data_IF_261128355426
#
_entry.id   IF_261128355426
#
_cell.length_a   1.000
_cell.length_b   1.000
_cell.length_c   1.000
_cell.angle_alpha   90.00
_cell.angle_beta   90.00
_cell.angle_gamma   90.00
#
_symmetry.space_group_name_H-M   'P 1'
#
loop_
_entity.id
_entity.type
_entity.pdbx_description
1 polymer ?
#
# COMPACT_ATOMS: atom_id res chain seq x y z
N UNK A 1 14.59 -9.92 -1.21
CA UNK A 1 14.09 -10.39 -0.63
C UNK A 1 12.97 -10.41 -1.20
N UNK A 2 11.78 -11.40 -0.58
CA UNK A 2 10.56 -12.38 -1.32
C UNK A 2 9.76 -11.24 -0.53
N UNK A 3 8.61 -11.07 -1.53
CA UNK A 3 6.91 -9.87 -1.13
C UNK A 3 5.98 -10.99 -1.17
N UNK A 4 5.30 -11.22 -0.93
CA UNK A 4 3.81 -11.81 -0.76
C UNK A 4 2.93 -10.93 -1.27
N UNK A 5 1.71 -10.94 -1.67
CA UNK A 5 0.57 -10.11 -2.46
C UNK A 5 -0.81 -10.66 -1.86
N UNK A 6 -1.40 -9.81 -1.27
CA UNK A 6 -2.79 -9.93 -1.12
C UNK A 6 -3.29 -8.63 -1.51
N UNK A 7 -4.42 -8.80 -2.50
CA UNK A 7 -5.44 -7.87 -3.02
C UNK A 7 -6.92 -7.50 -2.21
N UNK A 8 -7.05 -6.68 -1.89
CA UNK A 8 -7.89 -6.44 -1.02
C UNK A 8 -8.44 -4.78 -0.43
N UNK A 9 -9.24 -4.67 0.23
CA UNK A 9 -9.37 -3.38 1.26
C UNK A 9 -8.97 -3.78 2.72
N UNK A 10 -8.61 -2.73 3.67
CA UNK A 10 -8.63 -2.96 4.72
C UNK A 10 -10.07 -2.66 5.68
N UNK A 11 -10.33 -3.83 6.14
CA UNK A 11 -12.00 -4.38 6.74
C UNK A 11 -11.41 -3.77 8.28
N UNK A 12 -10.56 -3.79 9.45
CA UNK A 12 -10.07 -3.67 10.44
C UNK A 12 -9.05 -3.31 10.11
N UNK A 13 -8.67 -2.40 11.19
CA UNK A 13 -7.50 -1.68 11.84
C UNK A 13 -7.33 -1.23 13.47
N UNK A 14 -5.85 -2.10 14.05
CA UNK A 14 -6.07 -1.33 15.14
C UNK A 14 -4.81 -0.19 15.54
N UNK A 15 -5.59 0.45 16.73
CA UNK A 15 -4.66 1.52 17.31
C UNK A 15 -4.19 1.43 18.59
N UNK A 16 -2.58 1.40 18.73
CA UNK A 16 -1.82 1.20 19.79
C UNK A 16 -1.25 2.20 20.11
N UNK A 17 -1.75 3.10 21.37
CA UNK A 17 -0.86 4.30 21.40
C UNK A 17 -0.47 4.93 20.69
N UNK A 18 -1.95 5.00 20.20
CA UNK A 18 -2.09 6.22 19.19
C UNK A 18 -0.92 6.38 17.59
N UNK A 19 -0.70 4.67 16.69
CA UNK A 19 -0.20 4.33 16.33
C UNK A 19 -0.82 2.91 15.78
N UNK A 20 -1.29 2.96 14.21
CA UNK A 20 -1.55 1.37 13.68
C UNK A 20 -0.42 0.33 13.93
N UNK A 21 -0.83 -0.48 14.58
CA UNK A 21 -0.19 -1.91 14.79
C UNK A 21 -0.74 -3.05 13.86
N UNK A 22 -1.57 -3.31 13.49
CA UNK A 22 -2.03 -4.09 12.88
C UNK A 22 -3.28 -3.39 11.60
N UNK A 23 -3.22 -4.33 10.92
CA UNK A 23 -4.22 -3.89 9.81
C UNK A 23 -4.96 -5.32 9.24
N UNK A 24 -6.03 -5.64 8.99
CA UNK A 24 -7.14 -6.88 8.52
C UNK A 24 -7.47 -6.81 7.31
N UNK A 25 -7.55 -7.14 6.41
CA UNK A 25 -7.21 -7.20 4.92
C UNK A 25 -8.41 -8.05 4.37
N UNK A 26 -9.25 -7.84 3.46
CA UNK A 26 -10.38 -8.62 3.13
C UNK A 26 -10.26 -8.09 1.64
N UNK A 27 -11.37 -9.77 0.85
CA UNK A 27 -11.42 -9.29 -0.50
C UNK A 27 -13.04 -9.70 -0.75
N UNK A 28 -14.05 -8.35 -0.93
CA UNK A 28 -15.44 -8.51 -1.07
C UNK A 28 -15.75 -8.68 -2.36
N UNK A 29 -14.54 -9.43 -3.26
CA UNK A 29 -14.94 -10.08 -4.57
C UNK A 29 -14.93 -10.97 -4.32
N UNK A 30 -13.98 -11.76 -3.44
CA UNK A 30 -13.40 -13.65 -3.22
C UNK A 30 -14.27 -13.28 -2.44
N UNK A 31 -14.88 -14.22 -1.54
CA UNK A 31 -15.18 -14.64 -0.56
C UNK A 31 -13.98 -16.21 0.12
N UNK A 32 -14.00 -16.76 -1.29
CA UNK A 32 -13.12 -17.88 -0.93
C UNK A 32 -11.88 -17.67 -0.50
N UNK A 33 -11.48 -16.54 -0.43
CA UNK A 33 -9.99 -15.92 0.09
C UNK A 33 -9.81 -16.00 1.44
N UNK A 34 -9.71 -16.60 2.16
CA UNK A 34 -9.14 -15.74 3.45
C UNK A 34 -8.92 -14.43 3.90
N UNK A 35 -9.36 -14.14 4.52
CA UNK A 35 -8.51 -12.76 5.37
C UNK A 35 -7.19 -12.70 5.81
N UNK A 36 -6.16 -11.53 5.73
CA UNK A 36 -5.12 -11.85 6.01
C UNK A 36 -4.88 -10.71 6.80
N UNK A 37 -4.32 -10.94 8.05
CA UNK A 37 -3.71 -9.67 9.54
C UNK A 37 -2.53 -9.48 8.79
N UNK A 38 -2.19 -8.15 8.46
CA UNK A 38 -0.27 -7.74 8.30
C UNK A 38 -0.36 -7.02 9.98
N UNK A 39 1.47 -6.98 10.10
CA UNK A 39 1.76 -6.07 11.25
C UNK A 39 2.19 -4.91 10.16
N UNK A 40 2.12 -3.91 10.55
CA UNK A 40 2.58 -2.42 10.24
C UNK A 40 3.51 -1.13 11.56
N UNK A 41 4.52 -1.08 10.35
CA UNK A 41 5.18 -0.51 11.30
C UNK A 41 5.80 0.75 10.20
N UNK A 42 6.22 1.55 11.34
CA UNK A 42 7.11 3.08 10.74
C UNK A 42 6.02 3.75 9.94
N UNK A 43 6.49 4.35 8.49
CA UNK A 43 6.07 5.42 7.52
C UNK A 43 4.69 5.04 6.62
N UNK A 44 4.64 3.27 6.50
CA UNK A 44 3.28 2.89 6.06
C UNK A 44 2.29 3.42 7.09
N UNK A 45 2.45 2.99 8.51
CA UNK A 45 1.27 2.90 9.61
C UNK A 45 1.07 4.25 9.51
N UNK A 46 2.16 5.24 9.63
CA UNK A 46 1.77 6.98 9.43
C UNK A 46 0.77 7.27 8.01
N UNK A 47 1.05 6.67 7.34
CA UNK A 47 0.39 6.56 6.06
C UNK A 47 -1.27 6.60 5.85
N UNK A 48 -0.96 4.76 6.13
CA UNK A 48 -2.79 4.25 6.76
C UNK A 48 -3.45 5.40 7.41
N UNK A 49 -2.71 5.21 9.01
CA UNK A 49 -3.77 6.91 9.93
C UNK A 49 -4.09 7.28 9.24
N UNK A 50 -3.16 8.49 8.56
CA UNK A 50 -3.74 9.77 7.86
C UNK A 50 -4.93 9.89 6.86
N UNK A 51 -4.83 8.41 5.54
CA UNK A 51 -5.33 8.47 4.82
C UNK A 51 -7.03 7.59 5.99
N UNK A 52 -6.78 7.45 6.54
CA UNK A 52 -7.85 6.53 7.47
C UNK A 52 -8.63 8.07 7.73
N UNK A 53 -7.72 8.86 8.55
CA UNK A 53 -8.49 10.46 9.21
C UNK A 53 -8.99 11.10 7.37
N UNK A 54 -9.41 10.86 6.80
CA UNK A 54 -9.28 11.69 5.64
C UNK A 54 -11.05 11.12 4.86
N UNK A 55 -11.55 11.23 3.89
CA UNK A 55 -13.03 10.94 3.44
C UNK A 55 -12.52 11.14 1.82
N UNK A 56 -11.35 10.43 1.52
CA UNK A 56 -10.22 10.23 0.24
C UNK A 56 -10.64 8.80 -0.10
N UNK A 57 -11.05 8.52 -1.22
CA UNK A 57 -11.53 7.57 -2.30
C UNK A 57 -11.03 6.60 -2.32
N UNK A 58 -8.83 7.17 -2.05
CA UNK A 58 -8.45 5.91 -2.19
C UNK A 58 -8.09 4.82 -1.53
N UNK A 59 -8.88 5.41 0.16
CA UNK A 59 -8.79 3.80 1.12
C UNK A 59 -10.11 3.04 0.83
N UNK A 60 -10.72 3.02 -0.06
CA UNK A 60 -11.70 2.49 -0.51
C UNK A 60 -11.35 1.81 -1.73
N UNK A 61 -10.50 2.06 -2.41
CA UNK A 61 -9.73 1.15 -3.36
C UNK A 61 -8.99 -0.12 -3.30
N UNK A 62 -9.85 -1.35 -3.63
CA UNK A 62 -8.99 -2.67 -3.49
C UNK A 62 -7.74 -2.68 -3.89
N UNK A 63 -6.40 -2.62 -3.09
CA UNK A 63 -5.50 -2.29 -3.15
C UNK A 63 -4.17 -3.33 -3.24
N UNK A 64 -3.62 -3.54 -4.15
CA UNK A 64 -2.19 -4.48 -4.08
C UNK A 64 -1.44 -4.47 -2.49
N UNK A 65 -1.39 -5.26 -2.10
CA UNK A 65 -0.76 -5.14 -0.48
C UNK A 65 0.77 -6.50 -0.76
N UNK A 66 1.56 -5.78 -0.22
CA UNK A 66 2.78 -6.96 -0.53
C UNK A 66 3.39 -6.55 0.86
N UNK A 67 4.02 -7.85 1.29
CA UNK A 67 4.54 -7.99 2.79
C UNK A 67 6.00 -9.21 2.67
N UNK A 68 6.37 -9.20 3.49
CA UNK A 68 7.52 -10.17 4.06
C UNK A 68 6.88 -11.47 4.42
N UNK A 69 7.73 -12.55 5.00
CA UNK A 69 7.59 -13.40 5.46
C UNK A 69 6.94 -13.56 6.57
N UNK A 70 7.35 -12.67 7.39
CA UNK A 70 6.70 -12.22 8.88
C UNK A 70 5.56 -11.64 8.54
N UNK A 71 4.71 -11.31 7.84
CA UNK A 71 3.62 -10.93 7.96
C UNK A 71 3.67 -9.06 7.66
N UNK A 72 5.23 -8.46 7.62
CA UNK A 72 5.14 -6.88 7.72
C UNK A 72 4.66 -6.23 6.33
N UNK A 73 4.09 -5.56 6.30
CA UNK A 73 3.72 -4.61 4.97
C UNK A 73 5.16 -4.29 4.78
N UNK A 74 5.15 -3.91 3.32
CA UNK A 74 6.44 -3.46 2.94
C UNK A 74 5.80 -2.53 1.71
N UNK A 75 4.52 -2.85 0.74
CA UNK A 75 3.89 -1.85 -0.06
C UNK A 75 3.09 -2.02 -0.37
N UNK A 76 2.39 -0.92 -0.79
CA UNK A 76 1.15 -1.09 -1.42
C UNK A 76 0.79 -0.20 -2.69
N UNK A 77 -0.09 -0.69 -3.48
CA UNK A 77 -0.15 -0.54 -4.85
C UNK A 77 -1.17 -0.16 -5.00
N UNK A 78 -2.15 0.98 -5.32
CA UNK A 78 -3.06 1.43 -5.87
C UNK A 78 -2.99 1.04 -7.17
N UNK A 79 -4.44 0.10 -8.07
CA UNK A 79 -4.41 -0.04 -9.20
C UNK A 79 -4.72 1.40 -10.30
N UNK A 80 -4.21 1.64 -11.19
CA UNK A 80 -4.66 2.33 -12.41
C UNK A 80 -5.73 1.71 -13.10
N UNK A 81 -6.07 2.38 -14.43
CA UNK A 81 -7.06 2.48 -15.64
C UNK A 81 -6.61 1.75 -16.31
N UNK A 82 -5.07 1.11 -16.75
CA UNK A 82 -4.17 0.45 -17.46
C UNK A 82 -3.62 -0.69 -16.35
N UNK A 83 -2.63 -1.82 -17.29
CA UNK A 83 -1.90 -2.32 -16.90
C UNK A 83 -0.69 -2.19 -15.86
N UNK A 84 -0.85 -0.89 -15.43
CA UNK A 84 0.10 -0.46 -14.44
C UNK A 84 -0.91 0.44 -13.39
N UNK A 85 -0.15 0.75 -12.26
CA UNK A 85 -0.59 1.38 -10.90
C UNK A 85 -0.68 2.84 -10.85
N UNK A 86 -1.87 3.09 -10.10
CA UNK A 86 -2.03 4.75 -10.07
C UNK A 86 -0.96 5.48 -9.23
N UNK A 87 -0.82 4.54 -8.05
CA UNK A 87 0.06 4.71 -6.78
C UNK A 87 0.82 3.68 -6.39
N UNK A 88 2.13 3.77 -6.21
CA UNK A 88 3.04 2.98 -5.20
C UNK A 88 3.58 3.47 -4.02
N UNK A 89 3.23 3.45 -3.43
CA UNK A 89 3.76 3.56 -1.61
C UNK A 89 4.43 2.93 -1.08
N UNK A 90 5.71 3.08 -0.60
CA UNK A 90 6.88 2.00 -0.22
C UNK A 90 7.50 2.54 0.63
N UNK A 91 8.21 1.66 1.47
CA UNK A 91 9.45 2.19 2.88
C UNK A 91 10.70 1.85 2.14
N UNK A 92 11.34 2.67 2.17
CA UNK A 92 12.91 2.57 1.95
C UNK A 92 13.26 0.88 2.79
N UNK A 93 14.25 -0.37 2.44
CA UNK A 93 14.46 -1.49 3.14
C UNK A 93 15.06 -0.79 4.30
N UNK A 94 16.25 -0.04 3.99
CA UNK A 94 17.74 0.46 5.05
C UNK A 94 16.94 1.26 6.41
N UNK A 95 15.02 2.22 6.19
CA UNK A 95 14.81 2.93 7.01
C UNK A 95 13.11 2.74 7.22
N UNK A 96 12.36 2.24 7.78
CA UNK A 96 10.96 1.83 7.48
C UNK A 96 10.40 3.15 7.90
N UNK A 97 11.30 4.09 8.82
CA UNK A 97 10.78 5.53 8.44
C UNK A 97 10.23 6.42 7.47
N UNK A 98 10.96 5.98 6.87
CA UNK A 98 11.24 6.77 5.43
C UNK A 98 10.28 5.96 4.49
N UNK A 99 9.60 7.24 4.06
CA UNK A 99 8.27 6.64 3.24
C UNK A 99 8.57 7.29 1.81
N UNK A 100 8.35 6.56 0.75
CA UNK A 100 8.67 6.56 -1.11
C UNK A 100 7.21 6.58 -1.62
N UNK A 101 6.84 7.61 -2.38
CA UNK A 101 5.52 7.34 -3.33
C UNK A 101 6.11 8.11 -4.43
N UNK A 102 5.31 7.05 -5.47
CA UNK A 102 5.51 7.01 -6.94
C UNK A 102 4.02 7.32 -7.70
N UNK A 103 3.76 8.18 -8.14
CA UNK A 103 2.51 8.19 -8.68
C UNK A 103 2.13 9.83 -8.44
N UNK A 104 0.59 10.10 -7.53
CA UNK A 104 0.26 10.90 -6.92
C UNK A 104 0.49 11.10 -5.85
N UNK A 105 1.09 12.28 -4.90
CA UNK A 105 1.40 11.79 -3.94
C UNK A 105 0.65 12.71 -3.03
N UNK A 106 -0.46 13.34 -3.61
CA UNK A 106 -2.04 13.36 -2.86
C UNK A 106 -2.81 12.29 -2.57
N UNK A 107 -3.98 11.91 -1.78
CA UNK A 107 -4.31 10.92 -1.73
C UNK A 107 -5.52 11.40 -3.35
N UNK A 108 -5.74 9.78 -4.00
CA UNK A 108 -6.52 9.75 -5.01
C UNK A 108 -7.98 10.29 -4.26
N UNK A 109 -8.87 11.23 -5.27
CA UNK A 109 -10.28 11.72 -5.00
C UNK A 109 -11.70 10.86 -5.93
N UNK A 110 -10.73 9.77 -6.40
CA UNK A 110 -12.14 9.32 -7.25
C UNK A 110 -11.49 7.48 -6.81
N UNK A 111 -12.20 6.52 -7.34
CA UNK A 111 -12.21 5.59 -7.43
C UNK A 111 -11.78 4.68 -8.40
N UNK A 112 -11.77 5.62 -9.28
CA UNK A 112 -10.67 4.92 -11.06
C UNK A 112 -9.96 5.97 -10.97
N UNK A 113 -8.59 5.92 -10.30
CA UNK A 113 -7.42 6.72 -10.40
C UNK A 113 -6.41 6.15 -11.99
N UNK A 114 -6.28 7.35 -12.82
CA UNK A 114 -5.65 7.13 -14.19
C UNK A 114 -4.06 6.39 -13.28
N UNK A 115 -3.35 5.50 -14.57
CA UNK A 115 -2.43 4.86 -14.08
C UNK A 115 -1.31 5.77 -14.16
N UNK A 116 0.05 5.89 -13.35
CA UNK A 116 1.02 7.09 -13.41
C UNK A 116 1.45 7.21 -14.61
N UNK A 117 2.10 8.41 -14.91
CA UNK A 117 2.62 8.77 -15.92
C UNK A 117 4.23 7.88 -16.13
N UNK A 118 4.23 7.54 -17.48
CA UNK A 118 5.63 6.78 -17.65
C UNK A 118 6.68 7.14 -16.88
N UNK A 119 7.07 8.46 -16.48
CA UNK A 119 8.47 8.69 -15.52
C UNK A 119 8.31 8.24 -14.42
N UNK A 120 7.25 8.10 -13.70
CA UNK A 120 6.70 8.05 -12.41
C UNK A 120 7.13 6.44 -12.16
N UNK A 121 6.60 5.64 -13.05
CA UNK A 121 7.08 4.20 -13.66
C UNK A 121 8.11 4.19 -13.93
N UNK A 122 8.86 4.79 -14.65
CA UNK A 122 10.67 4.49 -14.45
C UNK A 122 10.66 4.92 -12.91
N UNK A 123 11.12 5.82 -12.70
CA UNK A 123 11.51 6.46 -11.50
C UNK A 123 11.31 4.74 -10.10
N UNK A 124 10.41 4.43 -10.50
CA UNK A 124 9.86 3.25 -9.20
C UNK A 124 10.95 2.20 -9.96
N UNK A 125 10.85 1.48 -11.19
CA UNK A 125 11.22 0.71 -11.27
C UNK A 125 12.89 0.67 -11.49
N UNK A 126 13.35 2.13 -11.48
CA UNK A 126 15.03 2.69 -11.45
C UNK A 126 15.07 2.47 -9.47
N UNK A 127 14.35 2.41 -8.58
CA UNK A 127 14.57 2.55 -7.36
C UNK A 127 14.34 0.98 -7.09
N UNK A 128 13.54 0.48 -7.48
CA UNK A 128 13.49 -1.07 -6.78
C UNK A 128 14.36 -1.95 -7.22
N UNK A 129 15.00 -1.32 -8.24
CA UNK A 129 16.04 -2.50 -8.79
C UNK A 129 17.67 -2.02 -7.68
N UNK A 130 17.69 -1.02 -7.27
CA UNK A 130 18.92 -0.33 -6.28
C UNK A 130 18.44 -0.37 -5.11
N UNK A 131 16.96 -0.87 -3.92
CA UNK A 131 17.06 -0.86 -2.80
C UNK A 131 16.15 -2.66 -2.99
N UNK A 132 15.88 -2.93 -3.43
CA UNK A 132 15.24 -4.39 -3.31
C UNK A 132 16.08 -5.58 -4.11
N UNK A 133 17.33 -5.49 -3.24
CA UNK A 133 17.85 -6.88 -4.01
C UNK A 133 17.66 -8.03 -2.81
#
# INVERSE_FOLDING_TARGET
MKLYKYSGTIEELAVERGRISYIKLFDVTDFDKAPTRLEVFGALGKYIEAIEGTDAEERYIKSDWYFDSNLYLRRIEVPGVCDWPAKIITQSPDDIDQLEIFGEREYIETSKPKSMPGEEMNRWLMWERQNMK
#
